data_IF_367568517964
#
_entry.id   IF_367568517964
#
_cell.length_a   1.000
_cell.length_b   1.000
_cell.length_c   1.000
_cell.angle_alpha   90.00
_cell.angle_beta   90.00
_cell.angle_gamma   90.00
#
_symmetry.space_group_name_H-M   'P 1'
#
loop_
_entity.id
_entity.type
_entity.pdbx_description
1 polymer ?
#
# COMPACT_ATOMS: atom_id res chain seq x y z
N UNK A 1 -0.85 -8.72 13.79
CA UNK A 1 -1.77 -8.41 12.38
C UNK A 1 -2.15 -7.10 12.42
N UNK A 2 -3.07 -6.54 13.91
CA UNK A 2 -3.73 -5.55 13.42
C UNK A 2 -2.77 -4.32 13.23
N UNK A 3 -1.66 -4.08 14.14
CA UNK A 3 -1.16 -3.41 14.34
C UNK A 3 0.17 -3.18 12.46
N UNK A 4 0.20 -4.05 12.20
CA UNK A 4 0.85 -4.15 10.98
C UNK A 4 0.16 -3.66 9.52
N UNK A 5 -1.02 -3.93 9.47
CA UNK A 5 -1.90 -3.84 8.84
C UNK A 5 -2.31 -2.09 8.55
N UNK A 6 -1.78 -1.92 9.97
CA UNK A 6 -2.49 -0.19 9.92
C UNK A 6 -1.49 0.28 9.98
N UNK A 7 -0.26 0.10 10.27
CA UNK A 7 1.03 0.62 9.62
C UNK A 7 1.34 0.85 8.06
N UNK A 8 0.57 -0.34 7.45
CA UNK A 8 0.98 0.04 6.04
C UNK A 8 -0.09 0.86 5.23
N UNK A 9 -1.07 0.65 5.84
CA UNK A 9 -2.70 1.62 5.68
C UNK A 9 -2.06 2.85 5.35
N UNK A 10 -1.46 3.39 6.99
CA UNK A 10 -1.07 4.48 7.26
C UNK A 10 -0.25 5.43 6.38
N UNK A 11 1.21 4.64 6.14
CA UNK A 11 2.43 4.56 4.97
C UNK A 11 1.33 5.17 3.92
N UNK A 12 1.18 3.77 3.26
CA UNK A 12 -0.25 4.14 2.05
C UNK A 12 -0.22 5.59 1.64
N UNK A 13 -1.50 5.80 3.13
CA UNK A 13 -2.30 7.15 2.79
C UNK A 13 -1.48 8.48 2.73
N UNK A 14 -0.20 7.83 3.33
CA UNK A 14 0.54 9.78 3.54
C UNK A 14 1.52 9.56 2.26
N UNK A 15 1.75 8.27 1.11
CA UNK A 15 2.25 8.63 0.31
C UNK A 15 1.49 9.05 -0.95
N UNK A 16 0.20 8.17 -0.90
CA UNK A 16 -0.50 8.82 -1.78
C UNK A 16 -1.52 10.18 -1.68
N UNK A 17 -0.71 10.93 -0.46
CA UNK A 17 -1.65 12.01 0.30
C UNK A 17 -3.01 11.86 0.01
N UNK A 18 -3.68 10.53 1.09
CA UNK A 18 -5.25 10.29 0.83
C UNK A 18 -5.76 10.30 2.90
N UNK A 19 -6.18 11.38 3.04
CA UNK A 19 -6.76 12.21 4.18
C UNK A 19 -7.59 11.29 4.82
N UNK A 20 -7.94 10.23 5.95
CA UNK A 20 -9.00 10.08 6.49
C UNK A 20 -9.25 8.99 6.77
N UNK A 21 -8.06 7.76 6.71
CA UNK A 21 -7.97 6.44 7.83
C UNK A 21 -8.38 5.03 7.17
N UNK A 22 -9.24 5.08 6.47
CA UNK A 22 -9.65 4.04 5.96
C UNK A 22 -9.49 3.06 4.61
N UNK A 23 -8.27 3.04 4.49
CA UNK A 23 -7.80 2.27 2.92
C UNK A 23 -8.51 0.84 2.95
N UNK A 24 -9.25 0.54 2.57
CA UNK A 24 -9.09 -1.39 2.84
C UNK A 24 -8.44 -1.39 1.49
N UNK A 25 -7.90 -3.41 1.32
CA UNK A 25 -7.38 -3.57 0.77
C UNK A 25 -7.78 -3.65 -0.93
N UNK A 26 -9.01 -3.55 -0.93
CA UNK A 26 -9.01 -3.05 -2.38
C UNK A 26 -8.85 -1.20 -2.98
N UNK A 27 -9.31 -0.92 -2.09
CA UNK A 27 -8.76 0.73 -2.35
C UNK A 27 -7.42 1.16 -2.45
N UNK A 28 -6.42 0.36 -1.24
CA UNK A 28 -4.96 0.31 -2.20
C UNK A 28 -4.52 -0.35 -3.72
N UNK A 29 -5.00 -1.23 -4.33
CA UNK A 29 -4.80 -1.35 -5.31
C UNK A 29 -5.16 -0.25 -6.21
N UNK A 30 -6.63 0.14 -6.39
CA UNK A 30 -7.08 0.76 -7.50
C UNK A 30 -6.11 2.38 -6.92
N UNK A 31 -5.60 2.81 -5.66
CA UNK A 31 -4.93 4.14 -5.43
C UNK A 31 -3.51 3.61 -5.96
N UNK A 32 -3.00 2.55 -5.84
CA UNK A 32 -1.42 2.41 -6.37
C UNK A 32 -1.75 2.23 -7.82
N UNK A 33 -2.19 1.69 -8.46
CA UNK A 33 -3.00 1.83 -9.98
C UNK A 33 -2.96 3.20 -10.58
N UNK A 34 -3.79 4.16 -9.71
CA UNK A 34 -3.95 5.33 -10.57
C UNK A 34 -2.79 6.32 -9.76
N UNK A 35 -1.53 6.09 -9.01
CA UNK A 35 -0.55 6.76 -9.18
C UNK A 35 0.67 6.04 -9.74
N UNK A 36 0.17 5.14 -10.98
CA UNK A 36 1.08 4.63 -12.28
C UNK A 36 2.04 3.84 -11.35
N UNK A 37 2.06 2.81 -10.42
CA UNK A 37 2.22 1.76 -9.39
C UNK A 37 1.74 0.49 -10.60
N UNK A 38 2.39 -0.41 -10.82
CA UNK A 38 2.64 -1.50 -11.55
C UNK A 38 1.27 -1.79 -11.32
N UNK A 39 0.66 -2.68 -11.76
CA UNK A 39 -0.47 -3.81 -11.68
C UNK A 39 -0.40 -4.91 -10.71
N UNK A 40 1.42 -5.49 -11.08
CA UNK A 40 1.55 -6.40 -10.11
C UNK A 40 1.76 -6.61 -9.03
N UNK A 41 2.88 -4.90 -8.52
CA UNK A 41 3.37 -4.90 -6.98
C UNK A 41 1.77 -4.10 -6.43
N UNK A 42 0.62 -3.33 -7.24
CA UNK A 42 -0.12 -3.24 -6.39
C UNK A 42 -1.36 -4.32 -5.82
N UNK A 43 -1.00 -5.26 -6.82
CA UNK A 43 -2.02 -6.33 -6.32
C UNK A 43 -1.49 -7.07 -5.14
N UNK A 44 -0.57 -7.56 -5.40
CA UNK A 44 0.70 -8.05 -4.19
C UNK A 44 0.48 -6.73 -2.86
N UNK A 45 0.38 -6.07 -2.82
CA UNK A 45 0.42 -5.57 -1.07
C UNK A 45 -1.24 -5.31 -1.03
N UNK A 46 -2.57 -5.67 -1.90
CA UNK A 46 -3.56 -5.73 -1.66
C UNK A 46 -3.74 -6.87 -1.09
N UNK A 47 -2.89 -8.04 -1.68
CA UNK A 47 -3.38 -9.80 -1.22
C UNK A 47 -2.53 -9.89 0.41
N UNK A 48 -1.51 -9.51 0.16
CA UNK A 48 -1.17 -9.25 1.54
C UNK A 48 -1.69 -9.08 3.05
N UNK A 49 -2.23 -6.99 2.66
CA UNK A 49 -2.87 -6.70 3.31
C UNK A 49 -4.46 -7.24 3.44
N UNK A 50 -5.01 -7.86 2.66
CA UNK A 50 -6.34 -8.61 2.76
C UNK A 50 -5.94 -10.23 3.75
N UNK A 51 -4.37 -10.56 4.16
CA UNK A 51 -4.60 -11.92 4.31
C UNK A 51 -3.95 -11.61 5.91
N UNK A 52 -3.52 -9.64 6.01
CA UNK A 52 -3.07 -9.58 7.39
C UNK A 52 -4.52 -9.39 8.14
N UNK A 53 -5.65 -9.16 7.23
CA UNK A 53 -7.17 -8.57 7.70
C UNK A 53 -7.72 -10.15 8.25
N UNK A 54 -7.56 -11.15 7.32
CA UNK A 54 -8.35 -12.52 7.39
C UNK A 54 -7.38 -13.28 8.83
N UNK A 55 -6.50 -12.61 9.07
CA UNK A 55 -5.72 -12.78 10.30
C UNK A 55 -6.34 -11.84 11.68
N UNK A 56 -6.76 -11.24 11.19
CA UNK A 56 -7.55 -10.06 12.28
C UNK A 56 -9.02 -10.99 12.77
N UNK A 57 -9.78 -11.41 11.37
CA UNK A 57 -11.01 -12.14 11.32
C UNK A 57 -11.25 -13.45 12.62
N UNK A 58 -9.88 -13.95 11.66
CA UNK A 58 -9.96 -15.61 12.50
C UNK A 58 -8.50 -15.87 12.46
N UNK A 59 -8.10 -15.39 13.64
CA UNK A 59 -6.99 -16.10 14.47
C UNK A 59 -6.64 -17.98 14.58
N UNK A 60 -7.59 -18.36 14.36
CA UNK A 60 -7.66 -19.87 14.40
C UNK A 60 -6.72 -20.26 13.03
N UNK A 61 -7.61 -19.42 11.74
CA UNK A 61 -6.26 -19.68 10.64
C UNK A 61 -4.80 -19.24 10.69
N UNK A 62 -4.14 -20.82 10.26
CA UNK A 62 -2.49 -20.54 10.21
C UNK A 62 -1.80 -19.72 8.97
N UNK A 63 -2.43 -18.55 9.17
CA UNK A 63 -1.94 -17.48 8.40
C UNK A 63 -0.32 -16.70 9.09
N UNK A 64 0.74 -17.28 7.95
CA UNK A 64 1.95 -17.22 8.64
C UNK A 64 2.21 -15.19 8.58
N UNK A 65 1.76 -14.69 9.26
CA UNK A 65 1.80 -13.03 9.85
C UNK A 65 2.67 -12.28 9.96
N UNK A 66 4.33 -13.15 10.06
CA UNK A 66 5.35 -12.93 9.85
C UNK A 66 6.33 -12.82 9.00
N UNK A 67 5.84 -14.17 7.75
CA UNK A 67 5.92 -13.88 6.25
C UNK A 67 5.24 -12.68 5.46
N UNK A 68 4.10 -12.51 5.83
CA UNK A 68 3.29 -11.63 5.43
C UNK A 68 3.50 -10.05 5.67
N UNK A 69 4.05 -10.28 6.65
CA UNK A 69 4.92 -8.62 7.17
C UNK A 69 6.35 -8.47 6.43
N UNK A 70 7.02 -8.73 6.60
CA UNK A 70 8.20 -9.53 5.82
C UNK A 70 7.98 -9.24 4.33
N UNK A 71 7.09 -9.99 3.43
CA UNK A 71 6.55 -9.61 1.86
C UNK A 71 6.23 -8.22 1.59
N UNK A 72 5.46 -7.64 2.72
CA UNK A 72 5.20 -6.65 2.53
C UNK A 72 5.86 -5.35 2.87
N UNK A 73 6.54 -5.25 3.64
CA UNK A 73 8.24 -4.85 3.06
C UNK A 73 9.02 -4.92 2.63
N UNK A 74 9.54 -6.10 1.87
CA UNK A 74 10.01 -6.32 0.70
C UNK A 74 9.15 -5.30 -0.55
N UNK A 75 8.03 -5.11 -0.51
CA UNK A 75 7.26 -4.70 -2.14
C UNK A 75 7.04 -3.03 -1.68
N UNK A 76 7.60 -2.43 -0.43
CA UNK A 76 7.38 -1.02 -0.09
C UNK A 76 8.51 -0.56 -0.74
N UNK A 77 9.78 -0.84 -1.24
CA UNK A 77 10.95 -0.12 -2.13
C UNK A 77 10.37 -0.21 -3.88
N UNK A 78 9.65 -1.03 -3.98
CA UNK A 78 9.10 -0.88 -5.46
C UNK A 78 8.39 -0.18 -5.89
N UNK A 79 7.28 0.20 -4.54
CA UNK A 79 5.53 1.02 -4.47
C UNK A 79 6.56 2.53 -4.40
N UNK A 80 7.67 2.71 -3.72
CA UNK A 80 8.16 4.16 -3.12
C UNK A 80 8.73 4.46 -4.77
N UNK A 81 9.57 3.88 -5.08
CA UNK A 81 10.19 4.17 -6.45
C UNK A 81 9.21 4.33 -7.86
N UNK A 82 8.00 3.57 -7.81
CA UNK A 82 6.99 4.19 -8.66
C UNK A 82 6.36 5.39 -8.68
N UNK A 83 5.84 5.58 -7.68
CA UNK A 83 5.35 6.63 -6.58
C UNK A 83 6.43 8.04 -7.14
N UNK A 84 7.66 7.74 -6.65
CA UNK A 84 8.42 9.17 -7.10
C UNK A 84 8.94 9.25 -8.75
N UNK A 85 8.65 7.94 -9.49
CA UNK A 85 8.87 8.48 -10.32
C UNK A 85 7.24 9.13 -11.40
N UNK A 86 6.56 9.42 -10.69
CA UNK A 86 5.44 10.19 -10.94
C UNK A 86 5.96 11.69 -10.69
N UNK A 87 5.98 12.62 -11.92
CA UNK A 87 6.23 13.72 -11.45
C UNK A 87 5.09 14.45 -11.22
N UNK A 88 5.34 15.19 -10.08
CA UNK A 88 4.32 16.16 -9.30
C UNK A 88 3.71 16.92 -10.36
N UNK A 89 2.67 16.85 -10.93
CA UNK A 89 1.96 17.83 -11.62
C UNK A 89 1.71 19.28 -11.48
N UNK A 90 2.68 19.77 -10.59
CA UNK A 90 2.50 20.79 -10.02
C UNK A 90 3.68 21.76 -10.27
N UNK A 91 4.46 21.23 -11.16
CA UNK A 91 5.37 22.02 -11.85
C UNK A 91 5.11 23.11 -12.98
N UNK A 92 3.91 23.50 -12.81
CA UNK A 92 3.10 24.64 -13.82
C UNK A 92 4.41 25.81 -13.54
N UNK A 93 4.89 25.92 -14.64
CA UNK A 93 5.90 27.13 -15.15
C UNK A 93 5.67 28.18 -14.36
N UNK A 94 7.04 28.68 -13.61
CA UNK A 94 7.49 30.07 -13.38
C UNK A 94 9.15 30.47 -14.17
N UNK A 95 8.53 31.09 -15.14
CA UNK A 95 9.38 30.99 -16.01
C UNK A 95 9.85 33.01 -15.59
N UNK A 96 10.81 33.00 -15.93
CA UNK A 96 11.54 34.33 -16.15
C UNK A 96 12.82 34.07 -17.66
#
# INVERSE_FOLDING_TARGET
>A
PARAAQAVRTYLAERCDVTGGALTPGDVAELLCGRGVSDEPAYACRTLLARLDEALYRPDTAVPTAAVVSDLLALLPAIDAALAEQPSVNDEGEQP
#
